data_IF_445076528242
#
_entry.id   IF_445076528242
#
_cell.length_a   1.000
_cell.length_b   1.000
_cell.length_c   1.000
_cell.angle_alpha   90.00
_cell.angle_beta   90.00
_cell.angle_gamma   90.00
#
_symmetry.space_group_name_H-M   'P 1'
#
loop_
_entity.id
_entity.type
_entity.pdbx_description
1 polymer ?
#
# COMPACT_ATOMS: atom_id res chain seq x y z
N UNK A 1 -7.46 -4.73 -18.90
CA UNK A 1 -7.29 -5.77 -17.76
C UNK A 1 -8.34 -5.15 -16.84
N UNK A 2 -8.60 -5.87 -15.99
CA UNK A 2 -9.75 -5.76 -15.38
C UNK A 2 -9.71 -5.32 -14.14
N UNK A 3 -8.36 -4.88 -13.51
CA UNK A 3 -7.58 -3.99 -12.54
C UNK A 3 -7.36 -2.55 -13.36
N UNK A 4 -7.31 -2.54 -14.25
CA UNK A 4 -7.61 -1.38 -14.97
C UNK A 4 -8.56 -0.11 -15.28
N UNK A 5 -8.96 -1.45 -15.63
CA UNK A 5 -11.04 -0.47 -15.72
C UNK A 5 -11.63 -0.55 -14.35
N UNK A 6 -11.49 -1.41 -13.42
CA UNK A 6 -11.54 -1.28 -11.84
C UNK A 6 -10.90 -0.63 -10.98
N UNK A 7 -11.59 0.42 -9.85
CA UNK A 7 -10.68 -0.19 -8.74
C UNK A 7 -9.84 -0.51 -8.03
N UNK A 8 -9.12 -0.70 -7.35
CA UNK A 8 -8.27 -1.84 -6.14
C UNK A 8 -9.49 -2.32 -5.40
N UNK A 9 -9.83 -3.45 -4.93
CA UNK A 9 -10.57 -3.28 -3.82
C UNK A 9 -10.50 -3.25 -2.37
N UNK A 10 -11.38 -2.88 -1.45
CA UNK A 10 -11.04 -2.41 -0.11
C UNK A 10 -10.18 -3.67 0.42
N UNK A 11 -9.11 -3.56 1.39
CA UNK A 11 -8.42 -4.87 1.75
C UNK A 11 -9.43 -5.37 2.74
N UNK A 12 -10.21 -5.19 3.72
CA UNK A 12 -11.16 -5.19 4.41
C UNK A 12 -11.96 -6.69 3.66
N UNK A 13 -12.54 -6.21 2.39
CA UNK A 13 -12.99 -7.15 1.29
C UNK A 13 -12.45 -8.34 1.17
N UNK A 14 -10.72 -8.06 0.30
CA UNK A 14 -10.29 -8.49 -0.28
C UNK A 14 -9.91 -9.77 0.99
N UNK A 15 -10.13 -9.30 2.12
CA UNK A 15 -8.87 -10.34 3.33
C UNK A 15 -9.61 -11.35 3.34
N UNK A 16 -10.85 -11.41 2.99
CA UNK A 16 -11.67 -12.92 2.95
C UNK A 16 -11.34 -14.00 1.62
N UNK A 17 -10.41 -13.82 1.19
CA UNK A 17 -9.68 -14.61 -0.02
C UNK A 17 -8.18 -14.94 0.61
N UNK A 18 -7.88 -14.51 1.39
CA UNK A 18 -6.52 -14.38 1.79
C UNK A 18 -5.85 -15.76 2.54
N UNK A 19 -4.88 -16.17 2.30
CA UNK A 19 -4.48 -17.21 3.39
C UNK A 19 -4.69 -17.18 4.90
N UNK A 20 -4.61 -18.47 5.84
CA UNK A 20 -5.06 -18.33 6.78
C UNK A 20 -3.92 -17.28 8.06
N UNK A 21 -2.55 -17.73 7.41
CA UNK A 21 -1.43 -17.11 8.14
C UNK A 21 -1.09 -15.87 7.15
N UNK A 22 -2.04 -15.12 6.77
CA UNK A 22 -2.13 -13.69 6.31
C UNK A 22 -2.53 -12.57 7.58
N UNK A 23 -3.89 -13.71 7.96
CA UNK A 23 -5.08 -12.55 8.71
C UNK A 23 -4.36 -12.06 9.50
N UNK A 24 -3.22 -12.65 10.65
CA UNK A 24 -2.85 -11.23 11.43
C UNK A 24 -2.49 -9.97 10.97
N UNK A 25 -1.38 -10.36 10.20
CA UNK A 25 -0.59 -8.98 9.79
C UNK A 25 -1.74 -8.01 8.72
N UNK A 26 -3.06 -8.60 8.43
CA UNK A 26 -4.33 -7.88 7.51
C UNK A 26 -4.61 -7.56 8.64
N UNK A 27 -4.90 -7.83 9.69
CA UNK A 27 -5.65 -6.93 10.73
C UNK A 27 -5.05 -6.45 11.43
N UNK A 28 -4.24 -5.92 11.37
CA UNK A 28 -3.01 -5.24 11.83
C UNK A 28 -2.87 -4.14 11.08
N UNK A 29 -2.86 -4.25 9.66
CA UNK A 29 -3.13 -3.16 8.84
C UNK A 29 -4.51 -2.20 8.43
N UNK A 30 -5.78 -3.33 9.02
CA UNK A 30 -6.58 -2.70 9.01
C UNK A 30 -6.93 -1.92 10.46
N UNK A 31 -6.64 -2.34 11.38
CA UNK A 31 -6.22 -1.32 12.53
C UNK A 31 -5.65 0.16 12.19
N UNK A 32 -4.38 -0.12 11.40
CA UNK A 32 -3.83 1.27 11.10
C UNK A 32 -4.73 2.09 10.41
N UNK A 33 -5.33 1.13 9.44
CA UNK A 33 -6.16 2.14 8.61
C UNK A 33 -7.23 2.83 9.41
N UNK A 34 -8.12 2.29 10.11
CA UNK A 34 -8.77 3.11 11.71
C UNK A 34 -8.21 4.12 12.19
N UNK A 35 -6.95 4.03 12.47
CA UNK A 35 -6.40 4.93 13.26
C UNK A 35 -6.08 5.89 12.42
N UNK A 36 -6.00 5.87 11.09
CA UNK A 36 -5.15 7.22 10.33
C UNK A 36 -6.93 7.57 9.34
N UNK A 37 -8.30 7.13 9.89
CA UNK A 37 -9.03 7.18 8.76
C UNK A 37 -8.81 6.83 7.64
N UNK A 38 -8.18 5.64 7.11
CA UNK A 38 -7.93 5.35 5.52
C UNK A 38 -8.37 3.82 5.74
N UNK A 39 -9.17 3.91 4.31
CA UNK A 39 -9.47 2.25 3.84
C UNK A 39 -8.54 1.79 3.42
N UNK A 40 -7.36 1.15 3.64
CA UNK A 40 -6.44 0.91 2.58
C UNK A 40 -7.00 -0.42 1.36
N UNK A 41 -6.52 -0.02 0.26
CA UNK A 41 -7.21 -0.96 -0.77
C UNK A 41 -6.05 -2.03 -1.09
N UNK A 42 -6.14 -3.18 -1.77
CA UNK A 42 -5.55 -4.08 -2.14
C UNK A 42 -5.11 -4.40 -3.57
N UNK A 43 -4.16 -4.70 -4.14
CA UNK A 43 -3.48 -5.02 -5.56
C UNK A 43 -2.89 -6.04 -5.60
N UNK A 44 -2.50 -6.06 -7.19
CA UNK A 44 -1.85 -7.86 -7.19
C UNK A 44 -2.69 -8.65 -6.83
N UNK A 45 -1.88 -9.78 -6.35
CA UNK A 45 -3.05 -11.23 -6.37
C UNK A 45 -3.25 -11.55 -5.48
N UNK A 46 -3.71 -10.85 -4.26
CA UNK A 46 -4.77 -10.76 -3.63
C UNK A 46 -5.83 -10.55 -4.28
N UNK A 47 -5.80 -9.18 -4.79
CA UNK A 47 -6.83 -8.86 -4.95
C UNK A 47 -7.52 -9.38 -6.72
N UNK A 48 -6.41 -10.25 -7.61
CA UNK A 48 -7.28 -10.91 -8.53
C UNK A 48 -7.56 -12.40 -8.08
N UNK A 49 -7.08 -12.77 -7.04
CA UNK A 49 -7.68 -13.60 -6.01
C UNK A 49 -8.98 -13.79 -5.71
N UNK A 50 -9.28 -12.70 -4.95
CA UNK A 50 -10.57 -12.04 -4.60
C UNK A 50 -11.39 -11.55 -5.65
N UNK A 51 -10.90 -11.26 -6.36
CA UNK A 51 -11.84 -10.79 -7.69
C UNK A 51 -12.42 -11.80 -9.05
N UNK A 52 -11.21 -12.73 -8.86
CA UNK A 52 -11.93 -14.14 -9.81
C UNK A 52 -12.25 -15.12 -9.24
N UNK A 53 -11.47 -15.53 -7.73
CA UNK A 53 -12.16 -16.97 -7.26
C UNK A 53 -10.95 -17.91 -7.67
N UNK A 54 -9.75 -17.18 -8.48
CA UNK A 54 -8.78 -18.38 -8.51
C UNK A 54 -7.71 -18.37 -7.72
N UNK A 55 -7.05 -19.32 -7.62
CA UNK A 55 -5.35 -18.77 -6.77
C UNK A 55 -4.24 -18.44 -8.08
N UNK A 56 -4.06 -17.34 -7.00
CA UNK A 56 -3.21 -16.57 -7.82
C UNK A 56 -1.51 -16.78 -6.95
N UNK A 57 -2.20 -16.67 -5.54
CA UNK A 57 -1.21 -16.66 -4.15
C UNK A 57 -0.25 -17.77 -4.22
N UNK A 58 0.94 -17.41 -4.05
CA UNK A 58 2.15 -18.46 -3.79
C UNK A 58 2.74 -18.77 -2.09
N UNK A 59 3.61 -19.03 -2.06
CA UNK A 59 4.27 -18.92 -0.76
C UNK A 59 5.36 -17.59 -0.68
N UNK A 60 6.01 -17.08 -1.61
CA UNK A 60 6.40 -16.22 -1.80
C UNK A 60 5.49 -14.57 -2.41
N UNK A 61 4.52 -14.96 -2.61
CA UNK A 61 3.70 -13.75 -2.62
C UNK A 61 3.75 -12.19 -1.40
N UNK A 62 3.86 -11.72 -2.23
CA UNK A 62 3.51 -10.07 -1.36
C UNK A 62 2.23 -9.82 -1.40
N UNK A 63 2.16 -8.84 0.10
CA UNK A 63 0.73 -8.59 0.01
C UNK A 63 1.03 -6.74 -0.05
N UNK A 64 0.35 -6.46 -1.54
CA UNK A 64 0.26 -5.12 -2.21
C UNK A 64 -1.04 -4.64 -1.76
N UNK A 65 -0.93 -3.23 -0.87
CA UNK A 65 -1.55 -2.63 -0.34
C UNK A 65 -1.89 -0.83 -0.59
N UNK A 66 -2.49 -0.35 -1.16
CA UNK A 66 -2.34 1.08 -1.90
C UNK A 66 -3.19 1.79 -0.45
N UNK A 67 -2.69 2.96 -0.23
CA UNK A 67 -2.81 3.67 1.35
C UNK A 67 -3.37 5.09 0.71
N UNK A 68 -4.43 5.61 0.09
CA UNK A 68 -5.26 7.01 0.03
C UNK A 68 -4.83 8.06 1.08
N UNK A 69 -3.77 8.62 1.06
CA UNK A 69 -3.89 9.70 2.33
C UNK A 69 -5.04 10.85 1.99
N UNK A 70 -5.07 11.75 3.43
CA UNK A 70 -6.11 12.40 3.43
C UNK A 70 -5.44 14.00 3.25
N UNK A 71 -4.06 13.83 3.85
CA UNK A 71 -3.41 14.52 3.74
C UNK A 71 -2.13 14.16 3.69
N UNK A 72 -1.12 15.04 3.13
CA UNK A 72 0.24 14.62 3.19
C UNK A 72 1.33 14.46 4.13
N UNK A 73 1.00 15.03 5.15
CA UNK A 73 1.71 15.23 6.24
C UNK A 73 1.98 14.00 6.93
N UNK A 74 0.51 13.05 6.87
CA UNK A 74 0.89 11.90 7.61
C UNK A 74 1.55 10.74 7.34
N UNK A 75 2.47 10.84 5.83
CA UNK A 75 3.31 10.03 5.55
C UNK A 75 4.03 9.35 6.21
N UNK A 76 5.02 10.18 6.69
CA UNK A 76 6.01 10.00 7.38
C UNK A 76 5.35 9.08 8.62
N UNK A 77 4.73 9.46 9.18
CA UNK A 77 3.95 8.54 10.63
C UNK A 77 3.38 6.96 10.15
N UNK A 78 2.44 7.36 9.06
CA UNK A 78 2.36 5.96 8.51
C UNK A 78 3.07 5.09 8.25
N UNK A 79 4.24 5.77 7.24
CA UNK A 79 5.06 4.64 6.74
C UNK A 79 5.96 4.02 8.30
N UNK A 80 6.44 4.89 8.99
CA UNK A 80 7.34 4.51 10.28
C UNK A 80 6.12 2.89 10.65
N UNK A 81 4.43 3.72 10.94
CA UNK A 81 3.65 2.76 11.35
C UNK A 81 3.73 0.96 10.71
N UNK A 82 3.64 1.29 8.92
CA UNK A 82 4.28 0.17 8.40
C UNK A 82 5.27 -0.50 8.13
N UNK A 83 6.15 -0.26 8.57
CA UNK A 83 7.24 -0.79 9.03
C UNK A 83 6.99 -1.39 10.09
N UNK A 84 6.51 -1.17 10.88
CA UNK A 84 6.49 -1.84 12.06
C UNK A 84 5.59 -2.92 11.90
N UNK A 85 4.58 -2.95 11.69
CA UNK A 85 3.70 -4.01 11.34
C UNK A 85 4.38 -4.65 9.60
N UNK A 86 5.13 -4.67 8.90
CA UNK A 86 5.72 -5.50 8.42
C UNK A 86 6.49 -6.46 8.75
N UNK A 87 7.01 -6.16 10.08
CA UNK A 87 8.33 -6.84 10.57
C UNK A 87 7.51 -8.29 11.53
N UNK A 88 8.57 -9.15 11.78
CA UNK A 88 8.06 -10.84 12.18
C UNK A 88 7.17 -11.52 10.90
N UNK A 89 6.68 -12.69 11.28
CA UNK A 89 6.14 -13.06 10.62
C UNK A 89 5.22 -12.76 9.73
N UNK A 90 4.50 -13.71 8.54
CA UNK A 90 4.17 -13.41 7.61
C UNK A 90 4.41 -12.79 6.08
N UNK A 91 3.16 -12.37 4.89
CA UNK A 91 3.61 -12.00 3.71
C UNK A 91 4.32 -10.97 4.15
N UNK A 92 5.40 -10.74 2.93
CA UNK A 92 6.08 -9.13 2.47
C UNK A 92 5.13 -8.19 2.30
N UNK A 93 5.41 -7.13 3.10
CA UNK A 93 4.44 -6.69 2.84
C UNK A 93 5.20 -5.08 1.85
N UNK A 94 4.27 -4.51 0.85
CA UNK A 94 4.77 -4.40 -0.35
C UNK A 94 3.24 -2.81 -1.12
N UNK A 95 3.95 -2.14 -1.23
CA UNK A 95 2.75 -1.26 -1.70
C UNK A 95 2.99 0.35 -2.01
N UNK A 96 1.85 0.95 -1.82
CA UNK A 96 2.15 2.41 -1.80
C UNK A 96 1.34 3.41 -1.34
N UNK A 97 1.98 4.15 -1.15
CA UNK A 97 1.06 6.10 -0.64
C UNK A 97 0.63 6.87 -1.60
N UNK A 98 -0.38 6.56 -1.72
CA UNK A 98 -1.71 7.77 -2.80
C UNK A 98 -1.25 8.67 -2.23
N UNK A 99 -0.92 10.01 -2.51
CA UNK A 99 -1.01 11.42 -2.14
C UNK A 99 -2.32 12.02 -2.66
N UNK A 100 -2.61 13.43 -1.82
CA UNK A 100 -3.99 13.73 -2.44
C UNK A 100 -3.93 13.86 -4.06
N UNK A 101 -2.45 14.66 -4.09
CA UNK A 101 -2.44 15.03 -5.63
C UNK A 101 -2.34 14.40 -6.69
N UNK A 102 -2.40 13.17 -6.44
CA UNK A 102 -2.35 11.70 -7.44
C UNK A 102 -0.80 10.84 -6.99
N UNK A 103 0.05 11.54 -6.51
CA UNK A 103 0.93 10.86 -6.89
C UNK A 103 1.12 9.52 -5.86
N UNK A 104 1.89 8.73 -6.39
CA UNK A 104 1.65 7.11 -5.55
C UNK A 104 3.30 6.85 -5.05
N UNK A 105 3.63 6.77 -4.18
CA UNK A 105 4.84 6.28 -4.19
C UNK A 105 5.27 5.04 -3.03
N UNK A 106 5.81 4.24 -3.46
CA UNK A 106 5.97 2.75 -2.67
C UNK A 106 6.45 3.30 -1.36
N UNK A 107 5.99 2.63 -0.60
CA UNK A 107 5.75 3.28 1.15
C UNK A 107 6.63 2.77 2.13
N UNK A 108 7.73 2.15 1.34
CA UNK A 108 9.44 1.12 1.94
C UNK A 108 10.20 2.38 1.63
N UNK A 109 10.41 2.53 0.06
CA UNK A 109 11.47 3.69 -0.49
C UNK A 109 11.08 4.73 0.35
N UNK A 110 9.88 5.12 0.53
CA UNK A 110 9.61 6.60 1.12
C UNK A 110 9.86 6.37 2.89
N UNK A 111 10.39 5.66 3.22
CA UNK A 111 9.92 5.22 4.79
C UNK A 111 11.79 5.30 4.93
N UNK A 112 12.26 4.87 4.03
CA UNK A 112 13.61 4.88 3.86
C UNK A 112 14.83 6.10 3.55
N UNK A 113 13.78 6.84 2.97
CA UNK A 113 14.82 7.87 2.06
C UNK A 113 14.61 9.34 3.20
N UNK A 114 15.70 9.75 3.31
CA UNK A 114 16.25 11.37 3.88
C UNK A 114 15.23 11.90 2.70
N UNK A 115 15.04 13.41 3.55
CA UNK A 115 14.38 14.82 2.70
C UNK A 115 14.99 15.24 1.45
N UNK A 116 15.93 14.60 1.10
CA UNK A 116 16.51 15.14 -0.25
C UNK A 116 16.82 13.59 -0.97
N UNK A 117 17.15 12.81 -0.70
CA UNK A 117 17.13 11.46 -1.51
C UNK A 117 15.70 11.63 -2.40
N UNK A 118 16.40 11.18 -3.78
CA UNK A 118 14.96 10.87 -5.01
C UNK A 118 14.22 9.99 -4.38
N UNK A 119 12.92 9.95 -5.10
CA UNK A 119 11.66 8.49 -4.97
C UNK A 119 11.40 8.66 -6.54
N UNK A 120 11.23 7.36 -6.72
CA UNK A 120 9.94 7.31 -7.68
C UNK A 120 8.81 7.64 -7.55
N UNK A 121 8.34 8.97 -8.14
CA UNK A 121 6.88 9.36 -7.89
C UNK A 121 6.45 8.81 -9.31
N UNK A 122 4.79 7.94 -8.72
CA UNK A 122 4.18 7.59 -10.46
C UNK A 122 3.08 8.34 -9.99
N UNK A 123 2.37 8.95 -11.24
CA UNK A 123 1.38 9.86 -11.31
C UNK A 123 0.44 8.94 -12.59
N UNK A 124 -0.73 9.01 -13.38
CA UNK A 124 -1.35 8.49 -13.94
C UNK A 124 -1.20 8.37 -15.06
N UNK A 125 -0.06 9.08 -15.78
CA UNK A 125 0.43 8.83 -17.09
C UNK A 125 1.87 8.64 -17.46
N UNK A 126 2.30 8.84 -16.28
CA UNK A 126 3.83 8.86 -15.94
C UNK A 126 4.94 8.69 -14.68
N UNK A 127 6.36 8.58 -14.82
CA UNK A 127 6.81 9.01 -13.47
C UNK A 127 7.68 9.10 -13.53
N UNK A 128 8.23 9.88 -12.30
CA UNK A 128 9.57 11.19 -12.15
C UNK A 128 10.30 11.07 -11.08
N UNK A 129 11.44 10.92 -11.02
CA UNK A 129 12.13 11.06 -9.71
C UNK A 129 12.06 12.29 -8.69
N UNK A 130 11.29 12.35 -7.84
CA UNK A 130 11.55 13.67 -7.19
C UNK A 130 11.91 13.84 -5.62
N UNK A 131 12.61 14.49 -4.57
CA UNK A 131 12.96 14.36 -3.66
C UNK A 131 11.74 14.53 -2.84
N UNK A 132 12.27 13.89 -1.70
CA UNK A 132 10.83 13.31 -1.10
C UNK A 132 10.50 14.17 -0.20
N UNK A 133 11.32 15.89 0.30
CA UNK A 133 10.47 16.63 0.96
C UNK A 133 9.52 17.42 -0.25
N UNK A 134 9.75 17.54 -1.12
CA UNK A 134 8.53 17.62 -2.41
C UNK A 134 7.13 17.69 -2.69
N UNK A 135 6.84 15.87 -1.86
CA UNK A 135 5.69 15.31 -1.17
C UNK A 135 4.81 15.75 -0.32
N UNK A 136 6.12 16.62 0.48
CA UNK A 136 5.09 16.70 1.94
C UNK A 136 4.86 18.61 1.84
N UNK A 137 5.36 19.26 0.75
CA UNK A 137 5.06 20.65 0.33
C UNK A 137 3.70 20.56 -0.26
N UNK A 138 3.15 19.73 -0.99
CA UNK A 138 1.83 20.08 -1.78
C UNK A 138 0.57 20.22 -1.01
#
# INVERSE_FOLDING_TARGET
>A
AILAASPPPPLAQAAIAAPADWQPRIAALLALGTQYGIAPACFGGLAWQHLTGLAYLSPSSDLDTLWPLGTADVAPALAADLAQAAAGPGPRLDGELLFPGGQAVNWREFHAAGPQDMLLVKEAQRARLLPRVMLLAA
#
